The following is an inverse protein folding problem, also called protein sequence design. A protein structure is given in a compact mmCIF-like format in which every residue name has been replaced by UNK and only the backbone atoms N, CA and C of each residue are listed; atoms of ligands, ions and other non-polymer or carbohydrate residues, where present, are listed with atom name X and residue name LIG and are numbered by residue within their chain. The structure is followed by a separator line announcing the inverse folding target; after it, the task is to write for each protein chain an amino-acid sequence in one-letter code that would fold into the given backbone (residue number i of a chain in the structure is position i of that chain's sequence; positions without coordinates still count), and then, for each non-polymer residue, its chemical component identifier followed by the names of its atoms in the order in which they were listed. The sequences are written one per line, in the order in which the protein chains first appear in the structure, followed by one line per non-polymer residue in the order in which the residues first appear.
data_IF_758788599663
#
_entry.id   IF_758788599663
#
_cell.length_a   1.000
_cell.length_b   1.000
_cell.length_c   1.000
_cell.angle_alpha   90.00
_cell.angle_beta   90.00
_cell.angle_gamma   90.00
#
_symmetry.space_group_name_H-M   'P 1'
#
loop_
_entity.id
_entity.type
_entity.pdbx_description
1 polymer ?
#
# COMPACT_ATOMS: atom_id res chain seq x y z
N UNK A 1 -18.69 -8.74 -49.31
CA UNK A 1 -19.82 -7.93 -47.83
C UNK A 1 -18.97 -7.91 -46.51
N UNK A 2 -18.45 -6.78 -46.10
CA UNK A 2 -17.51 -6.18 -45.44
C UNK A 2 -18.38 -5.94 -44.15
N UNK A 3 -18.17 -7.27 -43.62
CA UNK A 3 -18.77 -7.47 -42.27
C UNK A 3 -17.49 -6.88 -41.00
N UNK A 4 -18.11 -5.15 -40.99
CA UNK A 4 -17.24 -4.76 -39.89
C UNK A 4 -17.91 -5.35 -38.65
N UNK A 5 -16.06 -6.07 -37.91
CA UNK A 5 -16.58 -6.72 -36.96
C UNK A 5 -16.87 -6.01 -35.69
N UNK A 6 -18.13 -6.79 -34.63
CA UNK A 6 -18.05 -5.82 -33.73
C UNK A 6 -16.43 -5.17 -32.59
N UNK A 7 -16.98 -4.36 -32.34
CA UNK A 7 -15.95 -3.43 -31.37
C UNK A 7 -15.33 -4.62 -30.52
N UNK A 8 -14.46 -4.93 -29.95
CA UNK A 8 -13.88 -5.72 -28.45
C UNK A 8 -14.02 -4.97 -27.29
N UNK A 9 -14.89 -5.61 -26.64
CA UNK A 9 -14.70 -5.22 -24.75
C UNK A 9 -13.51 -5.74 -23.97
N UNK A 10 -13.06 -5.42 -23.21
CA UNK A 10 -12.38 -6.16 -22.84
C UNK A 10 -13.03 -6.14 -21.30
N UNK A 11 -13.63 -7.03 -20.40
CA UNK A 11 -13.72 -7.11 -19.14
C UNK A 11 -13.05 -7.51 -17.99
N UNK A 12 -12.58 -6.77 -17.30
CA UNK A 12 -11.82 -6.53 -16.27
C UNK A 12 -12.74 -6.86 -14.72
N UNK A 13 -12.41 -7.48 -14.16
CA UNK A 13 -12.63 -7.94 -12.35
C UNK A 13 -11.98 -7.52 -11.49
N UNK A 14 -12.32 -6.47 -10.73
CA UNK A 14 -11.13 -6.20 -9.85
C UNK A 14 -11.63 -6.65 -8.48
N UNK A 15 -11.63 -7.10 -7.47
CA UNK A 15 -11.94 -7.78 -5.99
C UNK A 15 -10.68 -6.76 -5.07
N UNK A 16 -12.15 -6.26 -4.65
CA UNK A 16 -11.99 -5.52 -3.37
C UNK A 16 -11.59 -3.75 -3.84
N UNK A 17 -12.61 -3.07 -3.21
CA UNK A 17 -12.68 -2.10 -3.20
C UNK A 17 -11.70 -0.94 -2.02
N UNK A 18 -10.70 -1.44 -2.05
CA UNK A 18 -9.81 -0.68 -0.71
C UNK A 18 -9.07 -0.02 -1.83
N UNK A 19 -8.16 0.76 -0.98
CA UNK A 19 -7.09 1.58 -1.93
C UNK A 19 -6.53 1.00 -2.78
N UNK A 20 -5.92 0.27 -3.17
CA UNK A 20 -5.04 -0.37 -4.49
C UNK A 20 -6.08 -0.49 -5.36
N UNK A 21 -7.29 -1.55 -5.11
CA UNK A 21 -8.10 -1.77 -6.22
C UNK A 21 -9.00 -0.77 -7.07
N UNK A 22 -9.11 -0.10 -5.73
CA UNK A 22 -9.83 1.85 -6.55
C UNK A 22 -8.78 2.64 -7.17
N UNK A 23 -7.45 2.78 -6.63
CA UNK A 23 -6.11 3.52 -7.72
C UNK A 23 -6.18 2.59 -9.02
N UNK A 24 -5.82 1.32 -8.81
CA UNK A 24 -5.81 0.70 -10.22
C UNK A 24 -7.25 1.31 -11.29
N UNK A 25 -8.51 0.74 -10.85
CA UNK A 25 -9.56 1.07 -11.43
C UNK A 25 -9.56 2.27 -12.16
N UNK A 26 -8.72 3.02 -11.36
CA UNK A 26 -8.94 4.78 -11.72
C UNK A 26 -8.20 4.51 -13.17
N UNK A 27 -7.21 4.25 -12.49
CA UNK A 27 -5.74 4.52 -13.71
C UNK A 27 -6.53 3.84 -15.13
N UNK A 28 -6.74 2.34 -15.15
CA UNK A 28 -7.70 1.89 -16.14
C UNK A 28 -8.48 2.47 -16.88
N UNK A 29 -9.86 2.87 -16.10
CA UNK A 29 -10.48 3.80 -16.58
C UNK A 29 -9.92 5.34 -17.19
N UNK A 30 -8.84 5.95 -16.91
CA UNK A 30 -8.56 6.79 -17.33
C UNK A 30 -6.95 6.75 -18.29
N UNK A 31 -7.26 5.37 -19.06
CA UNK A 31 -6.46 4.74 -20.21
C UNK A 31 -7.89 5.74 -21.39
N UNK A 32 -6.65 6.37 -21.99
CA UNK A 32 -7.44 7.03 -23.53
C UNK A 32 -7.99 6.00 -24.26
N UNK A 33 -8.66 6.09 -24.79
CA UNK A 33 -9.83 5.56 -25.92
C UNK A 33 -9.18 6.18 -27.06
N UNK A 34 -8.47 5.59 -28.09
CA UNK A 34 -7.81 6.37 -29.44
C UNK A 34 -9.33 6.84 -29.75
N UNK A 35 -8.98 8.15 -29.71
CA UNK A 35 -10.22 9.22 -30.43
C UNK A 35 -9.96 8.65 -32.00
N UNK A 36 -11.66 8.44 -32.28
CA UNK A 36 -12.34 8.18 -33.51
C UNK A 36 -12.44 9.56 -33.74
N UNK A 37 -12.01 10.79 -33.92
CA UNK A 37 -11.92 12.43 -34.29
C UNK A 37 -11.84 11.74 -35.84
N UNK A 38 -12.43 12.09 -36.51
CA UNK A 38 -12.56 12.19 -38.17
C UNK A 38 -11.17 13.02 -38.02
N UNK A 39 -9.75 12.70 -38.61
CA UNK A 39 -9.18 13.87 -38.85
C UNK A 39 -9.53 13.51 -40.68
N UNK A 40 -10.37 14.93 -41.18
CA UNK A 40 -10.72 14.58 -42.63
C UNK A 40 -9.56 14.46 -43.51
N UNK A 41 -8.46 14.17 -43.22
CA UNK A 41 -6.57 13.76 -44.37
C UNK A 41 -6.40 12.85 -43.56
N UNK A 42 -6.95 11.81 -42.83
CA UNK A 42 -6.58 10.60 -42.31
C UNK A 42 -7.11 9.74 -43.09
N UNK A 43 -6.47 8.67 -44.26
CA UNK A 43 -6.75 8.08 -44.95
C UNK A 43 -6.71 6.23 -44.16
N UNK A 44 -6.61 6.52 -42.80
CA UNK A 44 -6.88 5.11 -41.69
C UNK A 44 -8.39 4.85 -41.81
N UNK A 45 -8.90 4.03 -42.51
CA UNK A 45 -10.15 3.28 -42.66
C UNK A 45 -10.06 2.58 -41.79
N UNK A 46 -10.92 2.36 -40.48
CA UNK A 46 -11.40 1.17 -39.91
C UNK A 46 -10.24 0.46 -38.85
N UNK A 47 -9.94 1.20 -37.87
CA UNK A 47 -8.71 0.65 -36.90
C UNK A 47 -10.03 0.28 -35.64
N UNK A 48 -10.71 -0.76 -35.35
CA UNK A 48 -11.20 -1.40 -34.20
C UNK A 48 -10.47 -0.73 -32.53
N UNK A 49 -11.77 -0.05 -32.05
CA UNK A 49 -11.39 0.85 -30.94
C UNK A 49 -11.44 -0.27 -29.82
N UNK A 50 -10.55 -1.13 -29.33
CA UNK A 50 -10.77 -1.88 -28.27
C UNK A 50 -11.07 -0.98 -26.36
N UNK A 51 -12.44 -1.28 -26.08
CA UNK A 51 -12.83 -1.04 -25.03
C UNK A 51 -12.70 -1.68 -23.82
N UNK A 52 -12.25 -1.19 -22.46
CA UNK A 52 -12.29 -1.51 -21.47
C UNK A 52 -13.23 -1.48 -20.16
N UNK A 53 -14.22 -2.76 -19.94
CA UNK A 53 -14.90 -2.47 -18.66
C UNK A 53 -14.76 -2.64 -17.46
N UNK A 54 -14.76 -2.04 -16.92
CA UNK A 54 -14.06 -2.54 -15.58
C UNK A 54 -14.66 -2.38 -14.36
N UNK A 55 -14.63 -2.94 -13.26
CA UNK A 55 -15.91 -3.47 -12.18
C UNK A 55 -15.16 -3.62 -11.22
N UNK A 56 -15.55 -3.41 -10.45
CA UNK A 56 -15.07 -3.81 -8.87
C UNK A 56 -15.97 -4.75 -8.08
N UNK A 57 -15.80 -5.73 -7.83
CA UNK A 57 -16.49 -6.25 -6.48
C UNK A 57 -16.06 -6.12 -4.91
N UNK A 58 -17.17 -6.10 -4.35
CA UNK A 58 -16.65 -6.00 -2.97
C UNK A 58 -17.37 -6.26 -1.75
N UNK A 59 -16.93 -6.84 -0.81
CA UNK A 59 -17.57 -7.79 -0.20
C UNK A 59 -18.07 -7.14 1.38
N UNK A 60 -17.92 -5.81 1.69
CA UNK A 60 -18.98 -5.03 2.31
C UNK A 60 -19.86 -4.56 1.65
N UNK A 61 -20.65 -3.88 2.52
CA UNK A 61 -21.80 -3.42 1.98
C UNK A 61 -21.70 -1.83 1.55
N UNK A 62 -20.75 -1.23 2.20
CA UNK A 62 -20.73 0.18 1.60
C UNK A 62 -18.58 0.22 1.57
N UNK A 63 -18.49 1.09 0.89
CA UNK A 63 -17.02 1.48 1.06
C UNK A 63 -16.69 1.93 2.40
N UNK A 64 -15.54 1.02 2.86
CA UNK A 64 -14.92 1.17 4.27
C UNK A 64 -13.52 0.86 4.21
N UNK A 65 -12.59 1.22 4.78
CA UNK A 65 -11.18 1.30 4.95
C UNK A 65 -11.00 1.08 6.78
N UNK A 66 -10.83 0.28 7.37
CA UNK A 66 -10.40 0.20 8.36
C UNK A 66 -8.90 0.66 8.96
N UNK A 67 -8.53 1.89 8.71
CA UNK A 67 -7.36 2.77 8.43
C UNK A 67 -6.87 3.26 9.69
N UNK A 68 -5.76 3.88 10.24
CA UNK A 68 -5.12 4.40 10.60
C UNK A 68 -4.11 5.50 10.50
N UNK A 69 -3.90 6.15 9.02
CA UNK A 69 -3.30 6.92 8.80
C UNK A 69 -1.80 6.22 8.15
N UNK A 70 -1.79 6.48 6.59
CA UNK A 70 -0.72 5.73 5.94
C UNK A 70 0.02 6.73 5.38
N UNK A 71 1.38 6.83 5.07
CA UNK A 71 2.58 7.56 4.31
C UNK A 71 2.77 7.42 3.19
N UNK A 72 2.59 8.48 1.84
CA UNK A 72 2.71 8.37 0.57
C UNK A 72 4.33 8.39 0.46
N UNK A 73 5.04 8.26 -0.22
CA UNK A 73 6.39 8.74 -0.77
C UNK A 73 6.43 9.81 -2.05
N UNK A 74 7.15 10.34 -2.53
CA UNK A 74 7.30 11.16 -3.68
C UNK A 74 7.04 10.45 -4.88
N UNK A 75 7.87 8.73 -4.80
CA UNK A 75 7.45 8.16 -5.90
C UNK A 75 6.17 7.55 -5.87
N UNK A 76 5.71 6.80 -5.04
CA UNK A 76 3.61 6.72 -5.01
C UNK A 76 3.06 7.49 -5.38
N UNK A 77 3.24 8.93 -4.57
CA UNK A 77 2.62 10.42 -5.47
C UNK A 77 2.87 10.09 -6.80
N UNK A 78 3.93 10.01 -7.64
CA UNK A 78 4.28 10.60 -8.75
C UNK A 78 3.95 9.18 -9.59
N UNK A 79 3.82 7.90 -8.99
CA UNK A 79 2.78 6.66 -9.63
C UNK A 79 1.44 7.10 -9.64
N UNK A 80 0.78 7.74 -8.73
CA UNK A 80 -0.83 8.20 -8.40
C UNK A 80 -0.92 9.33 -10.04
N UNK A 81 0.17 10.26 -9.89
CA UNK A 81 -0.05 11.00 -11.30
C UNK A 81 0.32 10.98 -12.53
N UNK A 82 1.33 10.00 -12.85
CA UNK A 82 0.92 9.06 -13.73
C UNK A 82 0.06 8.44 -14.31
N UNK A 83 -0.71 7.44 -13.70
CA UNK A 83 -2.62 6.93 -13.51
C UNK A 83 -3.57 7.84 -13.84
N UNK A 84 -3.37 8.86 -12.99
CA UNK A 84 -4.43 9.91 -13.23
C UNK A 84 -4.22 11.22 -12.00
N UNK A 85 -3.71 12.25 -13.06
CA UNK A 85 -3.01 13.61 -12.14
C UNK A 85 -4.41 13.73 -10.65
N UNK A 86 -5.15 13.32 -10.74
CA UNK A 86 -6.90 14.13 -10.26
C UNK A 86 -6.60 12.78 -8.83
N UNK A 87 -5.99 11.85 -8.81
CA UNK A 87 -5.87 11.02 -7.16
C UNK A 87 -4.52 11.68 -6.69
N UNK A 88 -3.38 12.33 -7.59
CA UNK A 88 -2.26 12.89 -6.47
C UNK A 88 -2.96 14.66 -5.84
N UNK A 89 -3.73 14.75 -6.28
CA UNK A 89 -4.53 15.98 -6.11
C UNK A 89 -5.93 15.62 -5.37
N UNK A 90 -6.14 14.41 -4.69
CA UNK A 90 -7.03 13.82 -3.81
C UNK A 90 -5.95 13.78 -2.52
N UNK A 91 -4.55 13.36 -2.46
CA UNK A 91 -3.73 13.52 -1.32
C UNK A 91 -3.11 14.93 -0.66
N UNK A 92 -3.01 15.82 -1.44
CA UNK A 92 -3.12 16.99 -1.27
C UNK A 92 -3.65 17.62 -0.61
N UNK A 93 -5.06 17.11 -0.97
CA UNK A 93 -6.11 17.87 0.11
C UNK A 93 -6.87 17.28 1.21
N UNK A 94 -5.90 15.79 1.82
CA UNK A 94 -6.01 15.21 2.87
C UNK A 94 -4.91 15.46 3.73
N UNK A 95 -3.81 15.57 2.92
CA UNK A 95 -2.00 15.39 3.51
C UNK A 95 -2.23 16.64 4.70
N UNK A 96 -1.62 15.92 6.05
CA UNK A 96 -1.27 16.21 7.33
C UNK A 96 0.23 16.44 7.30
N UNK A 97 0.31 18.22 7.29
CA UNK A 97 2.35 18.06 7.20
C UNK A 97 2.49 17.98 8.54
N UNK A 98 4.23 17.19 8.76
CA UNK A 98 4.83 17.25 9.76
C UNK A 98 5.38 18.41 10.14
N UNK A 99 6.07 19.14 11.48
CA UNK A 99 6.31 20.03 11.55
C UNK A 99 5.25 21.50 11.87
N UNK A 100 5.95 22.70 11.91
CA UNK A 100 5.05 23.63 11.66
C UNK A 100 4.48 24.29 10.04
N UNK A 101 3.38 24.83 10.08
CA UNK A 101 3.10 25.07 9.09
C UNK A 101 4.42 26.40 7.93
N UNK A 102 5.21 27.07 9.00
CA UNK A 102 6.19 27.37 8.35
C UNK A 102 7.62 27.04 8.55
N UNK A 103 7.97 26.21 9.45
CA UNK A 103 8.85 25.32 9.00
C UNK A 103 8.68 23.77 8.98
N UNK A 104 8.29 23.22 7.40
CA UNK A 104 7.66 21.99 7.81
C UNK A 104 8.90 21.07 7.84
N UNK A 105 8.45 19.95 8.40
CA UNK A 105 9.55 18.73 8.51
C UNK A 105 9.35 17.74 7.67
N UNK A 106 10.50 16.86 7.08
CA UNK A 106 10.10 16.04 6.20
C UNK A 106 10.73 14.67 6.46
N UNK A 107 11.40 14.67 7.95
CA UNK A 107 11.85 13.90 8.82
C UNK A 107 11.21 13.33 9.68
N UNK A 108 11.52 11.89 9.75
CA UNK A 108 10.76 11.03 10.94
C UNK A 108 12.50 10.76 11.64
N UNK A 109 12.39 11.19 12.85
CA UNK A 109 13.56 11.32 14.29
C UNK A 109 13.18 9.61 14.89
N UNK A 110 14.70 9.37 14.52
CA UNK A 110 14.68 8.54 15.41
C UNK A 110 15.59 8.45 16.58
N UNK A 111 14.78 8.36 17.59
CA UNK A 111 15.00 8.00 19.30
C UNK A 111 15.66 7.15 20.22
N UNK A 112 16.71 7.06 20.87
CA UNK A 112 16.31 6.09 22.33
C UNK A 112 15.40 6.50 23.04
N UNK A 113 14.82 5.24 22.85
CA UNK A 113 13.39 5.53 23.82
C UNK A 113 13.25 4.87 25.19
N UNK A 114 14.13 4.28 25.13
CA UNK A 114 14.49 3.27 26.40
C UNK A 114 15.17 4.10 27.93
N UNK A 115 16.36 4.27 27.29
CA UNK A 115 17.45 5.23 28.30
C UNK A 115 16.77 6.27 28.76
N UNK A 116 17.34 6.72 30.05
CA UNK A 116 17.07 8.03 30.27
C UNK A 116 17.40 9.45 29.58
N UNK A 117 16.28 10.36 29.18
CA UNK A 117 16.55 11.32 27.76
C UNK A 117 16.69 12.44 28.05
N UNK A 118 17.80 13.67 27.96
CA UNK A 118 18.27 14.74 27.96
C UNK A 118 17.77 15.15 26.52
N UNK A 119 17.74 16.78 26.95
CA UNK A 119 17.24 17.34 25.59
C UNK A 119 18.85 18.17 24.79
N UNK A 120 19.42 17.02 24.44
CA UNK A 120 20.61 16.57 23.74
C UNK A 120 21.23 15.70 22.72
N UNK A 121 20.32 14.48 23.41
CA UNK A 121 20.86 12.83 23.14
C UNK A 121 19.88 12.74 21.75
N UNK A 122 19.49 13.22 20.87
CA UNK A 122 18.43 12.81 19.66
C UNK A 122 19.88 12.47 18.81
N UNK A 123 20.37 10.91 19.02
CA UNK A 123 21.43 10.32 18.05
C UNK A 123 20.30 9.51 17.16
N UNK A 124 21.25 10.44 15.72
CA UNK A 124 20.40 9.79 14.83
C UNK A 124 18.90 10.48 13.84
N UNK A 125 18.69 12.34 14.54
CA UNK A 125 17.76 12.95 13.89
C UNK A 125 18.42 13.15 12.38
N UNK A 126 17.92 12.57 11.10
CA UNK A 126 17.94 13.03 9.69
C UNK A 126 17.60 14.59 9.51
N UNK A 127 18.72 14.90 9.92
CA UNK A 127 18.69 16.40 9.49
C UNK A 127 18.35 17.12 8.18
N UNK A 128 17.71 18.46 8.39
CA UNK A 128 17.63 19.22 6.89
C UNK A 128 18.42 18.70 5.95
N UNK A 129 19.97 18.77 6.45
CA UNK A 129 20.93 18.87 5.53
C UNK A 129 21.02 17.34 4.56
N UNK A 130 20.29 16.31 5.49
CA UNK A 130 20.12 14.76 4.26
C UNK A 130 19.10 14.86 3.77
N UNK A 131 17.97 15.88 4.02
CA UNK A 131 17.05 16.60 2.80
C UNK A 131 17.77 16.79 1.51
N UNK A 132 18.98 18.14 1.47
CA UNK A 132 19.39 18.61 0.79
C UNK A 132 20.53 17.62 -0.24
N UNK A 133 20.77 16.90 0.78
CA UNK A 133 21.72 15.24 -0.33
C UNK A 133 20.97 14.33 -1.32
N UNK A 134 19.58 14.96 -1.17
CA UNK A 134 18.57 14.27 -2.00
C UNK A 134 17.82 12.45 -1.35
N UNK A 135 18.44 12.83 0.14
CA UNK A 135 17.23 12.22 1.31
C UNK A 135 15.89 12.56 1.33
N UNK A 136 15.95 13.40 0.79
CA UNK A 136 14.83 14.33 1.13
C UNK A 136 13.36 13.23 1.58
N UNK A 137 12.49 13.22 2.48
CA UNK A 137 11.60 11.91 2.70
C UNK A 137 10.69 12.92 2.88
N UNK A 138 9.97 13.23 1.67
CA UNK A 138 8.55 14.06 1.38
C UNK A 138 7.58 12.62 1.37
N UNK A 139 7.30 12.17 2.79
CA UNK A 139 6.60 11.42 3.00
C UNK A 139 4.73 12.30 3.76
N UNK A 140 3.96 12.49 2.94
CA UNK A 140 2.97 12.60 3.18
C UNK A 140 2.25 11.90 3.91
N UNK A 141 1.64 12.20 5.33
CA UNK A 141 0.47 11.45 6.15
C UNK A 141 -0.79 11.90 5.97
N UNK A 142 -1.18 10.69 5.03
CA UNK A 142 -2.91 10.42 5.06
C UNK A 142 -3.84 9.69 5.95
N UNK A 143 -4.45 10.36 6.20
CA UNK A 143 -5.96 9.35 6.83
C UNK A 143 -6.27 8.45 5.63
N UNK A 144 -6.10 7.34 5.89
CA UNK A 144 -6.90 6.28 4.72
C UNK A 144 -7.86 6.46 4.80
N UNK A 145 -8.99 6.00 5.69
CA UNK A 145 -9.98 6.59 5.47
C UNK A 145 -10.45 7.50 4.06
N UNK A 146 -10.24 8.85 4.74
CA UNK A 146 -10.30 10.08 4.22
C UNK A 146 -10.03 10.26 2.93
N UNK A 147 -8.90 9.67 2.50
CA UNK A 147 -8.33 9.65 1.05
C UNK A 147 -9.01 8.30 0.42
N UNK A 148 -9.39 7.21 0.99
CA UNK A 148 -10.01 6.71 0.28
C UNK A 148 -11.97 7.28 -0.41
N UNK A 149 -12.41 8.09 0.58
CA UNK A 149 -13.27 8.89 0.51
C UNK A 149 -13.18 10.00 -0.57
N UNK A 150 -12.10 10.44 -0.80
CA UNK A 150 -11.75 11.45 -1.50
C UNK A 150 -11.50 11.11 -3.10
N UNK A 151 -10.81 9.76 -2.95
CA UNK A 151 -10.23 9.17 -4.72
C UNK A 151 -11.56 8.30 -5.01
N UNK A 152 -12.70 7.77 -3.89
CA UNK A 152 -14.15 7.36 -4.12
C UNK A 152 -15.03 8.40 -5.45
N UNK A 153 -15.01 9.56 -4.99
CA UNK A 153 -16.13 10.09 -5.84
C UNK A 153 -15.18 10.88 -7.11
N UNK A 154 -14.38 9.90 -7.24
CA UNK A 154 -13.59 10.24 -8.77
C UNK A 154 -13.93 8.59 -9.22
N UNK A 155 -14.59 7.82 -8.94
CA UNK A 155 -15.41 6.35 -9.67
C UNK A 155 -16.44 6.79 -9.97
N UNK A 156 -16.89 6.35 -11.44
CA UNK A 156 -18.18 6.27 -11.94
C UNK A 156 -19.01 6.01 -11.19
N UNK A 157 -20.68 5.80 -11.13
CA UNK A 157 -21.67 5.32 -10.38
C UNK A 157 -22.05 3.81 -11.47
N UNK A 158 -21.99 3.05 -10.23
CA UNK A 158 -22.26 1.61 -10.83
C UNK A 158 -20.65 0.92 -11.10
N UNK A 159 -19.49 1.61 -11.09
CA UNK A 159 -18.33 0.81 -11.30
C UNK A 159 -17.90 0.23 -9.88
N UNK A 160 -18.59 -0.17 -8.83
CA UNK A 160 -18.25 -0.91 -7.53
C UNK A 160 -19.62 -1.61 -7.31
N UNK A 161 -19.40 -2.83 -7.30
CA UNK A 161 -20.41 -3.72 -6.97
C UNK A 161 -20.46 -4.06 -5.38
N UNK A 162 -20.92 -3.53 -4.47
CA UNK A 162 -20.71 -3.67 -2.92
C UNK A 162 -21.64 -4.98 -2.60
N UNK A 163 -21.56 -5.65 -1.19
CA UNK A 163 -21.54 -7.17 -0.95
C UNK A 163 -21.32 -8.51 -1.88
N UNK A 164 -20.25 -8.11 -2.50
CA UNK A 164 -20.23 -9.34 -3.54
C UNK A 164 -19.11 -10.08 -2.82
N UNK A 165 -19.56 -10.67 -2.33
CA UNK A 165 -17.73 -11.95 -1.29
C UNK A 165 -17.45 -12.73 -2.46
N UNK A 166 -16.10 -12.75 -3.36
CA UNK A 166 -16.08 -13.54 -4.05
C UNK A 166 -15.49 -15.19 -3.26
N UNK A 167 -15.98 -16.11 -4.04
CA UNK A 167 -15.56 -17.39 -3.13
C UNK A 167 -13.99 -18.46 -3.90
N UNK A 168 -14.79 -17.93 -5.57
CA UNK A 168 -13.49 -18.73 -6.16
C UNK A 168 -13.85 -18.31 -7.48
N UNK A 169 -13.35 -18.49 -8.50
CA UNK A 169 -13.28 -18.74 -10.22
C UNK A 169 -12.80 -20.07 -10.72
N UNK A 170 -13.05 -19.93 -11.69
CA UNK A 170 -12.97 -20.97 -12.72
C UNK A 170 -12.62 -20.28 -14.65
N UNK A 171 -11.87 -21.35 -15.19
CA UNK A 171 -11.32 -21.04 -16.63
C UNK A 171 -13.22 -21.67 -16.99
N UNK A 172 -13.68 -21.09 -17.86
CA UNK A 172 -14.94 -22.00 -18.99
C UNK A 172 -14.20 -22.03 -20.06
N UNK A 173 -14.73 -23.58 -20.87
CA UNK A 173 -14.50 -23.56 -21.98
C UNK A 173 -14.26 -22.30 -23.54
N UNK A 174 -14.99 -21.36 -23.12
CA UNK A 174 -14.63 -20.21 -23.90
C UNK A 174 -13.10 -19.43 -23.73
N UNK A 175 -12.84 -19.92 -22.37
CA UNK A 175 -11.86 -19.08 -22.43
C UNK A 175 -11.74 -18.18 -21.58
N UNK A 176 -13.13 -17.98 -21.07
CA UNK A 176 -13.42 -16.77 -20.22
C UNK A 176 -12.82 -16.66 -18.64
N UNK A 177 -12.75 -16.38 -17.71
CA UNK A 177 -13.11 -16.43 -16.62
C UNK A 177 -14.43 -16.72 -15.85
N UNK A 178 -14.85 -17.34 -14.90
CA UNK A 178 -16.27 -16.90 -14.28
C UNK A 178 -15.81 -17.19 -12.35
N UNK A 179 -16.05 -16.04 -11.71
CA UNK A 179 -16.07 -15.57 -10.64
C UNK A 179 -17.52 -15.97 -10.07
N UNK A 180 -17.51 -17.00 -8.81
CA UNK A 180 -18.37 -16.74 -8.01
C UNK A 180 -18.37 -16.56 -6.74
N UNK A 181 -19.51 -15.80 -6.49
CA UNK A 181 -19.94 -14.97 -5.38
C UNK A 181 -20.93 -16.10 -4.03
N UNK A 182 -20.38 -15.68 -2.63
CA UNK A 182 -21.50 -16.36 -1.65
C UNK A 182 -23.22 -15.95 -1.82
N UNK A 183 -23.28 -14.77 -2.59
CA UNK A 183 -24.71 -14.87 -3.02
C UNK A 183 -25.35 -15.92 -3.89
N UNK A 184 -24.41 -16.40 -4.08
CA UNK A 184 -24.62 -17.77 -5.70
C UNK A 184 -24.58 -16.88 -6.72
N UNK A 185 -24.49 -15.73 -6.74
CA UNK A 185 -23.92 -14.83 -8.27
C UNK A 185 -23.15 -15.34 -8.97
N UNK A 186 -22.63 -14.83 -10.55
CA UNK A 186 -22.00 -15.48 -11.31
C UNK A 186 -21.50 -14.46 -12.08
N UNK A 187 -20.11 -14.17 -12.45
CA UNK A 187 -19.76 -13.26 -13.44
C UNK A 187 -19.04 -13.89 -14.34
N UNK A 188 -18.69 -13.27 -15.78
CA UNK A 188 -17.56 -13.71 -16.41
C UNK A 188 -16.87 -12.37 -16.63
N UNK A 189 -15.31 -12.71 -16.93
CA UNK A 189 -14.20 -11.47 -17.30
C UNK A 189 -13.29 -12.26 -17.79
N UNK A 190 -12.88 -11.31 -18.55
CA UNK A 190 -11.33 -11.70 -19.46
C UNK A 190 -10.10 -11.50 -18.85
N UNK A 191 -9.96 -11.16 -17.58
CA UNK A 191 -8.80 -10.54 -16.68
C UNK A 191 -9.30 -10.31 -15.08
N UNK A 192 -8.81 -11.39 -13.92
CA UNK A 192 -8.86 -10.91 -12.87
C UNK A 192 -7.60 -10.37 -12.03
N UNK A 193 -8.20 -9.16 -11.31
CA UNK A 193 -7.32 -8.51 -10.38
C UNK A 193 -7.48 -8.41 -9.14
N UNK A 194 -6.81 -9.47 -8.51
CA UNK A 194 -6.93 -9.39 -6.83
C UNK A 194 -6.38 -8.58 -6.18
N UNK A 195 -7.14 -7.56 -5.78
CA UNK A 195 -7.13 -6.38 -4.65
C UNK A 195 -7.54 -6.73 -3.27
N UNK A 196 -7.95 -8.03 -3.09
CA UNK A 196 -8.18 -8.59 -2.17
C UNK A 196 -7.88 -8.24 -0.24
N UNK A 197 -6.38 -7.66 -0.24
CA UNK A 197 -5.75 -7.65 1.06
C UNK A 197 -5.00 -8.46 1.44
N UNK A 198 -4.27 -8.73 2.96
CA UNK A 198 -3.62 -9.51 3.49
C UNK A 198 -4.25 -10.92 3.41
N UNK A 199 -5.62 -10.98 3.84
CA UNK A 199 -6.52 -12.15 3.54
C UNK A 199 -7.21 -12.65 2.32
N UNK A 200 -6.55 -12.36 1.43
CA UNK A 200 -6.58 -12.62 -0.27
C UNK A 200 -7.20 -14.34 -0.32
N UNK A 201 -8.22 -14.32 -0.62
CA UNK A 201 -9.23 -15.71 -1.25
C UNK A 201 -8.61 -16.41 -2.63
N UNK A 202 -8.53 -15.13 -3.07
CA UNK A 202 -7.60 -15.14 -4.67
C UNK A 202 -5.77 -16.41 -4.47
N UNK A 203 -5.40 -15.35 -4.03
CA UNK A 203 -3.99 -16.39 -3.39
C UNK A 203 -3.94 -17.65 -2.70
N UNK A 204 -4.96 -17.90 -1.90
CA UNK A 204 -5.28 -18.89 -1.20
C UNK A 204 -5.72 -20.20 -1.96
N UNK A 205 -6.03 -19.74 -3.23
CA UNK A 205 -6.64 -20.23 -4.15
C UNK A 205 -5.50 -20.82 -5.52
N UNK A 206 -4.83 -20.11 -5.27
CA UNK A 206 -3.43 -19.84 -6.05
C UNK A 206 -2.62 -20.74 -5.45
N UNK A 207 -2.05 -20.11 -4.58
CA UNK A 207 -1.35 -21.18 -3.52
C UNK A 207 -1.48 -20.79 -2.82
N UNK A 208 -1.93 -22.27 -1.78
CA UNK A 208 -2.63 -22.78 -0.50
C UNK A 208 -1.65 -23.05 0.79
N UNK A 209 -0.16 -22.60 0.16
CA UNK A 209 0.92 -22.79 1.14
C UNK A 209 1.49 -21.30 1.94
N UNK A 210 1.36 -20.62 0.60
CA UNK A 210 1.27 -19.01 0.72
C UNK A 210 0.24 -17.85 1.70
N UNK A 211 0.10 -18.20 3.41
CA UNK A 211 -0.51 -17.53 4.15
C UNK A 211 0.21 -16.59 4.97
N UNK A 212 -0.64 -15.44 5.02
CA UNK A 212 0.04 -14.45 6.10
C UNK A 212 0.29 -15.22 7.60
N UNK A 213 1.78 -14.74 7.96
CA UNK A 213 1.77 -15.39 9.64
C UNK A 213 1.68 -14.18 10.32
N UNK A 214 1.56 -14.23 11.92
CA UNK A 214 1.52 -14.01 12.76
C UNK A 214 2.64 -13.01 13.29
N UNK A 215 3.49 -12.27 12.93
CA UNK A 215 4.72 -11.87 12.99
C UNK A 215 5.56 -11.86 15.05
N UNK A 216 4.64 -12.36 16.15
CA UNK A 216 4.78 -11.98 17.12
C UNK A 216 4.81 -10.96 17.28
N UNK A 217 3.84 -9.95 17.00
CA UNK A 217 3.98 -8.27 16.93
C UNK A 217 2.45 -7.76 16.65
N UNK A 218 2.41 -7.26 18.17
CA UNK A 218 1.10 -6.36 17.95
C UNK A 218 1.24 -4.62 18.32
N UNK A 219 0.61 -4.01 17.94
CA UNK A 219 0.53 -2.57 18.03
C UNK A 219 -0.52 -2.14 19.07
N UNK A 220 -0.46 -1.07 19.91
CA UNK A 220 -1.27 -0.48 20.78
C UNK A 220 -1.48 0.95 19.79
N UNK A 221 -2.81 1.03 19.38
CA UNK A 221 -2.80 2.29 18.76
C UNK A 221 -4.26 3.51 19.57
N UNK A 222 -3.95 4.83 19.35
CA UNK A 222 -4.66 5.72 20.26
C UNK A 222 -4.33 6.98 19.74
N UNK A 223 -5.47 7.58 19.71
CA UNK A 223 -5.77 9.32 18.97
C UNK A 223 -5.51 10.23 20.01
N UNK A 224 -4.72 10.86 20.47
CA UNK A 224 -4.78 11.92 20.97
C UNK A 224 -5.21 13.41 20.55
N UNK A 225 -5.74 14.33 20.95
CA UNK A 225 -6.45 15.47 20.78
C UNK A 225 -4.91 16.13 20.64
N UNK A 226 -4.62 17.23 19.76
CA UNK A 226 -3.36 17.97 19.61
C UNK A 226 -3.11 18.63 20.34
N UNK A 227 -3.60 19.47 21.31
CA UNK A 227 -3.57 21.00 22.20
C UNK A 227 -3.69 19.93 23.51
N UNK A 228 -4.35 18.62 23.73
CA UNK A 228 -3.18 17.90 25.30
C UNK A 228 -1.86 17.44 24.60
N UNK A 229 -1.66 17.10 23.22
CA UNK A 229 0.06 16.38 23.16
C UNK A 229 0.78 17.36 23.74
N UNK A 230 0.46 18.86 22.94
CA UNK A 230 1.03 19.90 23.29
C UNK A 230 1.91 20.36 24.29
N UNK A 231 0.30 20.44 25.38
CA UNK A 231 0.70 20.95 27.17
C UNK A 231 1.52 19.30 27.39
N UNK A 232 1.42 18.31 27.22
CA UNK A 232 2.52 17.45 28.30
C UNK A 232 3.63 17.47 27.39
N UNK A 233 3.49 17.36 25.78
CA UNK A 233 5.27 17.03 25.16
C UNK A 233 5.74 17.99 24.39
N UNK A 234 5.43 19.34 25.06
CA UNK A 234 5.82 20.65 24.04
C UNK A 234 5.33 20.49 22.59
N UNK A 235 5.16 21.12 21.77
CA UNK A 235 4.86 21.90 20.62
C UNK A 235 5.64 21.34 19.52
N UNK A 236 6.83 21.82 20.06
CA UNK A 236 7.79 20.85 19.16
C UNK A 236 7.98 19.44 18.65
N UNK A 237 8.00 18.51 20.10
CA UNK A 237 7.55 16.72 19.78
C UNK A 237 6.25 16.71 19.44
N UNK A 238 5.61 17.60 20.05
CA UNK A 238 3.93 16.89 19.50
C UNK A 238 3.70 17.11 17.76
N UNK A 239 4.26 17.70 17.25
CA UNK A 239 3.66 18.01 15.86
C UNK A 239 4.65 17.46 14.83
N UNK A 240 5.53 16.69 15.29
CA UNK A 240 6.86 15.82 14.19
C UNK A 240 6.50 14.48 14.79
N UNK A 241 6.54 13.64 13.79
CA UNK A 241 6.78 12.39 13.53
C UNK A 241 8.30 11.74 14.36
N UNK A 242 8.01 10.90 15.35
CA UNK A 242 9.28 10.54 15.76
C UNK A 242 8.98 8.47 16.38
N UNK A 243 9.90 8.27 16.19
CA UNK A 243 10.35 6.70 16.50
C UNK A 243 11.31 6.39 17.48
N UNK A 244 10.68 5.80 18.64
CA UNK A 244 11.22 5.76 20.16
C UNK A 244 11.59 4.23 20.20
N UNK A 245 13.35 4.00 19.43
CA UNK A 245 13.70 2.27 19.80
C UNK A 245 14.23 2.06 21.37
N UNK A 246 13.83 0.87 21.13
CA UNK A 246 14.29 0.11 22.62
C UNK A 246 14.13 -1.29 22.58
N UNK A 247 14.28 -2.09 23.70
CA UNK A 247 14.24 -3.31 23.56
C UNK A 247 12.70 -4.17 23.81
N UNK A 248 12.59 -4.85 22.83
CA UNK A 248 11.39 -6.01 22.01
C UNK A 248 10.17 -5.06 22.13
N UNK A 249 10.24 -3.36 21.58
CA UNK A 249 9.36 -2.96 21.36
C UNK A 249 9.88 -1.20 20.94
N UNK A 250 8.70 -0.41 20.50
CA UNK A 250 8.77 0.63 19.80
C UNK A 250 8.09 1.55 19.68
N UNK A 251 8.22 2.25 20.12
CA UNK A 251 6.86 3.49 19.69
C UNK A 251 6.62 4.70 18.86
N UNK A 252 5.95 5.04 17.87
CA UNK A 252 5.46 6.17 17.19
C UNK A 252 4.94 7.11 17.14
N UNK A 253 4.86 8.02 17.26
CA UNK A 253 3.91 9.46 16.79
C UNK A 253 4.32 10.13 16.09
N UNK A 254 3.17 11.04 15.70
CA UNK A 254 3.00 11.73 14.18
C UNK A 254 1.59 12.08 14.79
N UNK A 255 1.61 13.43 13.63
CA UNK A 255 0.94 14.61 13.96
C UNK A 255 -0.97 13.85 12.50
N UNK A 256 -1.48 14.07 12.77
CA UNK A 256 -3.07 13.21 11.89
C UNK A 256 -4.15 14.33 11.99
N UNK A 257 -5.05 14.32 11.05
CA UNK A 257 -5.80 14.96 10.96
C UNK A 257 -5.61 16.24 10.41
N UNK A 258 -4.63 17.05 9.73
CA UNK A 258 -4.42 18.20 9.73
C UNK A 258 -3.99 18.77 11.13
N UNK A 259 -3.58 17.84 11.72
CA UNK A 259 -2.62 18.24 13.00
C UNK A 259 -3.62 18.27 14.24
N UNK A 260 -5.13 18.23 13.88
CA UNK A 260 -5.90 18.03 15.02
C UNK A 260 -5.73 17.15 16.20
N UNK A 261 -5.25 16.23 15.37
CA UNK A 261 -4.83 14.73 16.80
C UNK A 261 -3.06 14.17 16.48
N UNK A 262 -2.81 13.46 17.48
CA UNK A 262 -1.99 12.70 17.18
C UNK A 262 -1.69 11.52 17.09
N UNK A 263 -1.38 10.81 16.47
CA UNK A 263 -1.50 9.30 16.58
C UNK A 263 -0.56 8.70 17.14
N UNK A 264 -0.57 7.54 18.02
CA UNK A 264 0.52 6.60 18.87
C UNK A 264 -0.17 5.31 18.41
N UNK A 265 1.11 4.94 18.03
CA UNK A 265 1.24 3.76 18.04
C UNK A 265 2.48 2.61 18.76
N UNK A 266 2.27 2.03 19.62
CA UNK A 266 2.70 1.66 20.69
C UNK A 266 3.44 0.10 19.66
N UNK A 267 4.57 -0.65 19.38
CA UNK A 267 4.55 -2.16 19.44
C UNK A 267 5.36 -2.77 19.96
N UNK A 268 5.01 -4.39 20.34
CA UNK A 268 5.58 -4.67 21.44
C UNK A 268 5.33 -6.11 20.91
N UNK A 269 6.72 -7.09 21.19
CA UNK A 269 6.81 -8.65 20.94
C UNK A 269 6.20 -9.57 21.88
N UNK A 270 4.96 -10.32 21.10
CA UNK A 270 4.38 -11.33 21.89
C UNK A 270 4.87 -12.55 22.18
N UNK A 271 5.21 -12.75 23.10
CA UNK A 271 5.50 -14.55 23.14
C UNK A 271 4.56 -15.00 22.91
N UNK A 272 3.09 -15.35 22.55
CA UNK A 272 2.39 -15.68 22.68
C UNK A 272 1.55 -15.79 21.05
N UNK A 273 1.49 -17.20 20.64
CA UNK A 273 0.20 -17.18 19.22
C UNK A 273 -1.40 -15.87 19.67
N UNK A 274 -1.33 -15.52 18.16
CA UNK A 274 -2.90 -14.66 18.26
C UNK A 274 -3.61 -15.58 18.13
N UNK A 275 -4.70 -15.74 19.08
CA UNK A 275 -5.62 -16.23 19.42
C UNK A 275 -7.30 -15.53 18.91
N UNK A 276 -7.40 -14.48 18.66
CA UNK A 276 -8.77 -13.67 17.96
C UNK A 276 -9.06 -14.24 16.96
N UNK A 277 -10.18 -14.23 16.35
CA UNK A 277 -10.48 -13.69 15.09
C UNK A 277 -10.56 -12.68 13.55
N UNK A 278 -10.52 -12.08 14.44
CA UNK A 278 -9.93 -10.69 13.55
C UNK A 278 -8.15 -10.36 14.06
N UNK A 279 -8.09 -9.53 13.24
CA UNK A 279 -6.66 -8.60 13.53
C UNK A 279 -6.70 -7.84 14.59
N UNK A 280 -7.31 -7.33 15.24
CA UNK A 280 -7.69 -5.99 16.52
C UNK A 280 -7.74 -6.85 17.33
N UNK A 281 -7.84 -6.66 18.22
CA UNK A 281 -8.46 -7.26 20.19
C UNK A 281 -8.43 -6.02 20.69
N UNK A 282 -10.05 -5.62 21.36
CA UNK A 282 -9.77 -4.55 23.02
C UNK A 282 -8.45 -4.77 23.76
N UNK A 283 -8.18 -3.18 23.87
CA UNK A 283 -7.14 -3.50 24.87
C UNK A 283 -7.74 -2.12 26.02
N UNK A 284 -6.64 -1.98 27.23
CA UNK A 284 -6.48 -1.02 28.02
C UNK A 284 -5.32 -0.38 27.94
N UNK A 285 -5.34 0.88 28.15
CA UNK A 285 -4.44 1.73 28.48
C UNK A 285 -3.57 1.10 29.58
N UNK A 286 -3.58 0.31 30.87
CA UNK A 286 -2.94 -0.33 31.82
C UNK A 286 -1.89 -1.68 31.47
N UNK A 287 -2.62 -2.06 29.82
CA UNK A 287 -1.76 -2.91 29.34
C UNK A 287 -0.15 -2.13 29.00
N UNK A 288 -0.79 -1.24 28.20
CA UNK A 288 0.51 -0.32 27.67
C UNK A 288 1.32 -0.03 28.55
N UNK A 289 0.77 1.03 29.62
CA UNK A 289 1.33 1.27 30.83
C UNK A 289 2.44 -0.20 31.60
N UNK A 290 1.77 -1.33 31.65
CA UNK A 290 2.59 -2.22 32.53
C UNK A 290 4.22 -2.49 30.70
N UNK A 291 3.60 -2.72 29.46
CA UNK A 291 4.30 -2.82 28.76
C UNK A 291 6.13 -1.94 28.72
N UNK A 292 5.32 -0.42 29.05
CA UNK A 292 6.54 0.60 29.02
C UNK A 292 6.91 0.88 30.16
N UNK A 293 6.64 0.52 31.23
CA UNK A 293 7.29 1.43 32.86
C UNK A 293 8.02 1.55 32.79
N UNK A 294 9.44 0.34 32.27
CA UNK A 294 10.81 0.64 32.39
C UNK A 294 10.96 1.68 31.22
N UNK A 295 10.72 2.04 30.60
CA UNK A 295 10.83 3.42 29.28
C UNK A 295 11.33 4.06 29.61
N UNK A 296 12.04 5.45 29.36
CA UNK A 296 12.17 6.59 29.01
C UNK A 296 10.86 7.32 29.48
N UNK A 297 11.04 8.91 30.69
CA UNK A 297 10.64 9.61 30.76
C UNK A 297 9.47 10.15 29.82
N UNK A 298 10.21 10.13 28.56
CA UNK A 298 9.55 10.99 27.72
C UNK A 298 8.45 9.71 26.70
N UNK A 299 9.12 8.48 26.75
CA UNK A 299 8.01 7.35 26.07
C UNK A 299 6.88 7.14 27.23
N UNK A 300 6.95 7.22 28.63
CA UNK A 300 5.91 7.32 29.64
C UNK A 300 5.44 8.30 29.65
N UNK A 301 5.59 9.41 29.61
CA UNK A 301 4.77 10.60 29.17
C UNK A 301 3.70 10.65 27.88
N UNK A 302 4.33 9.93 26.67
CA UNK A 302 3.34 9.38 25.32
C UNK A 302 2.17 8.72 25.58
N UNK A 303 2.90 7.48 26.81
CA UNK A 303 1.71 6.05 26.98
C UNK A 303 0.99 7.04 27.80
N UNK A 304 1.04 8.13 28.50
CA UNK A 304 -0.14 8.71 29.71
C UNK A 304 -0.74 9.32 28.60
N UNK A 305 -0.82 9.78 27.59
CA UNK A 305 -1.82 10.29 26.64
C UNK A 305 -2.88 9.53 26.25
N UNK A 306 -2.81 8.27 25.80
CA UNK A 306 -3.66 7.45 25.38
C UNK A 306 -4.88 7.14 25.99
N UNK A 307 -6.14 6.97 25.64
CA UNK A 307 -7.57 6.79 25.88
C UNK A 307 -7.18 5.49 27.24
N UNK A 308 -8.28 5.62 27.99
CA UNK A 308 -8.22 4.05 28.55
C UNK A 308 -8.74 2.95 28.24
N UNK A 309 -9.64 2.90 26.97
CA UNK A 309 -9.97 1.79 25.93
C UNK A 309 -9.55 2.05 24.54
N UNK A 310 -8.46 1.35 24.23
CA UNK A 310 -8.03 1.30 22.53
C UNK A 310 -8.41 -0.20 22.28
N UNK A 311 -7.43 0.19 21.19
CA UNK A 311 -7.25 -1.57 20.35
C UNK A 311 -5.90 -1.86 19.91
N UNK A 312 -5.15 -3.22 20.21
CA UNK A 312 -4.32 -3.70 19.98
C UNK A 312 -4.53 -4.19 18.54
N UNK A 313 -3.36 -3.98 17.51
CA UNK A 313 -3.76 -4.68 16.12
C UNK A 313 -2.28 -5.68 16.27
N UNK A 314 -2.71 -6.81 15.46
CA UNK A 314 -1.51 -7.91 15.34
C UNK A 314 -1.20 -7.48 14.24
N UNK A 315 0.27 -7.74 14.09
CA UNK A 315 1.20 -7.45 13.01
C UNK A 315 1.32 -9.51 12.08
N UNK A 316 0.59 -9.14 10.85
CA UNK A 316 1.42 -10.11 10.52
C UNK A 316 2.00 -9.78 8.66
N UNK A 317 2.11 -10.90 8.08
CA UNK A 317 2.53 -10.28 6.59
C UNK A 317 3.31 -11.67 6.43
N UNK A 318 3.89 -11.73 5.03
CA UNK A 318 4.12 -13.13 3.92
C UNK A 318 5.44 -13.62 3.80
N UNK A 319 6.14 -12.85 4.94
CA UNK A 319 7.54 -12.77 4.80
C UNK A 319 8.58 -14.73 4.64
N UNK A 320 7.78 -15.06 5.74
CA UNK A 320 7.54 -16.56 5.93
C UNK A 320 7.55 -17.80 4.89
N UNK A 321 6.12 -17.30 4.28
CA UNK A 321 5.85 -17.80 3.39
C UNK A 321 5.12 -16.92 1.80
N UNK A 322 5.95 -16.35 0.99
CA UNK A 322 6.01 -15.41 0.08
C UNK A 322 5.46 -16.50 -1.04
N UNK A 323 4.40 -15.96 -2.15
CA UNK A 323 4.05 -16.41 -2.95
C UNK A 323 5.03 -16.37 -4.28
N UNK A 324 4.99 -17.52 -5.08
CA UNK A 324 6.17 -17.66 -6.29
C UNK A 324 6.41 -16.81 -7.40
N UNK A 325 5.63 -16.11 -7.60
CA UNK A 325 4.72 -15.20 -8.50
C UNK A 325 3.56 -14.28 -8.39
N UNK A 326 3.22 -13.63 -9.29
CA UNK A 326 1.80 -12.12 -8.32
C UNK A 326 0.76 -12.83 -10.06
N UNK A 327 0.90 -13.62 -10.69
CA UNK A 327 0.16 -13.70 -11.40
C UNK A 327 0.66 -15.52 -11.98
N UNK A 328 -0.81 -16.00 -12.39
CA UNK A 328 -0.82 -17.28 -13.40
C UNK A 328 -2.14 -16.93 -14.50
N UNK A 329 -1.62 -16.97 -15.37
CA UNK A 329 -2.40 -16.69 -16.74
C UNK A 329 -2.69 -15.64 -16.74
N UNK A 330 -4.48 -15.27 -16.47
CA UNK A 330 -5.34 -14.16 -16.44
C UNK A 330 -5.58 -13.65 -15.14
N UNK A 331 -5.18 -14.55 -13.91
CA UNK A 331 -5.36 -13.46 -12.53
C UNK A 331 -3.91 -13.38 -12.14
N UNK A 332 -4.08 -12.29 -11.09
CA UNK A 332 -3.10 -11.45 -10.86
C UNK A 332 -3.34 -11.11 -9.32
N UNK A 333 -2.45 -11.50 -8.49
CA UNK A 333 -2.78 -10.78 -7.36
C UNK A 333 -1.60 -9.30 -7.22
N UNK A 334 -2.39 -8.41 -6.19
CA UNK A 334 -1.58 -7.08 -5.92
C UNK A 334 -1.99 -6.37 -4.98
N UNK A 335 -1.12 -5.67 -4.78
CA UNK A 335 -0.82 -4.99 -3.29
C UNK A 335 -0.58 -6.12 -2.13
N UNK A 336 -1.47 -5.82 -1.30
CA UNK A 336 -1.29 -6.79 0.32
C UNK A 336 -1.80 -8.48 -0.13
N UNK A 337 -2.60 -8.61 -1.24
CA UNK A 337 -2.88 -9.93 -1.75
C UNK A 337 -1.53 -10.97 -2.09
N UNK A 338 -0.72 -9.83 -2.34
CA UNK A 338 0.72 -10.31 -3.36
C UNK A 338 1.85 -9.98 -2.32
N UNK A 339 1.90 -9.05 -1.71
CA UNK A 339 3.09 -9.08 -0.80
C UNK A 339 2.83 -8.36 0.68
N UNK A 340 2.02 -9.21 1.15
CA UNK A 340 1.29 -7.94 3.07
C UNK A 340 2.66 -8.36 3.88
N UNK A 341 3.21 -6.62 3.86
CA UNK A 341 4.52 -6.74 4.33
C UNK A 341 4.18 -6.04 5.94
N UNK A 342 4.97 -6.14 7.06
CA UNK A 342 4.98 -5.38 8.38
C UNK A 342 5.35 -3.90 8.40
N UNK A 343 4.08 -3.33 8.83
CA UNK A 343 4.21 -1.56 8.87
C UNK A 343 5.43 -0.93 9.02
N UNK A 344 6.58 -1.37 9.43
CA UNK A 344 7.85 -1.03 9.28
C UNK A 344 8.53 0.45 8.77
N UNK A 345 8.52 0.38 7.34
CA UNK A 345 8.91 1.16 6.90
C UNK A 345 7.68 2.10 6.37
N UNK A 346 6.49 1.84 6.86
CA UNK A 346 5.18 2.49 6.21
C UNK A 346 5.20 2.55 4.53
N UNK A 347 5.53 1.64 4.11
CA UNK A 347 5.57 1.65 2.38
C UNK A 347 4.57 0.63 1.92
N UNK A 348 3.88 -0.49 2.43
CA UNK A 348 2.91 -1.08 2.25
C UNK A 348 2.23 -0.93 0.60
N UNK A 349 1.01 0.11 0.96
CA UNK A 349 -0.16 1.06 0.40
C UNK A 349 1.51 1.56 -0.99
N UNK A 350 2.13 2.47 -0.59
CA UNK A 350 3.09 3.08 -1.86
C UNK A 350 3.65 1.95 -2.46
N UNK A 351 4.24 0.20 -2.31
CA UNK A 351 3.91 -0.60 -3.35
C UNK A 351 2.95 -0.84 -3.81
N UNK A 352 1.66 -1.30 -3.09
CA UNK A 352 0.55 -1.62 -4.45
C UNK A 352 0.61 0.08 -5.06
N UNK A 353 0.15 0.68 -5.19
CA UNK A 353 0.28 1.51 -5.67
C UNK A 353 1.53 2.00 -7.01
N UNK A 354 2.62 1.29 -6.86
CA UNK A 354 3.53 1.05 -7.81
C UNK A 354 3.20 0.07 -8.82
N UNK A 355 2.73 -1.33 -8.21
CA UNK A 355 1.79 -2.20 -8.89
C UNK A 355 0.84 -1.60 -9.83
N UNK A 356 -0.41 -0.59 -9.44
CA UNK A 356 -1.02 -0.21 -10.31
C UNK A 356 -0.91 0.41 -11.05
N UNK A 357 0.46 1.17 -10.91
CA UNK A 357 0.85 1.72 -12.48
C UNK A 357 1.80 0.77 -13.28
N UNK A 358 2.32 -0.58 -12.85
CA UNK A 358 2.91 -1.19 -13.46
C UNK A 358 1.60 -2.39 -14.20
N UNK A 359 0.65 -2.65 -13.72
CA UNK A 359 -0.37 -2.95 -14.52
C UNK A 359 -1.19 -2.13 -15.40
N UNK A 360 -1.60 -1.29 -14.96
CA UNK A 360 -2.14 0.03 -16.20
C UNK A 360 -1.65 0.12 -17.31
N UNK A 361 0.04 0.42 -17.18
CA UNK A 361 1.03 0.41 -18.39
C UNK A 361 0.86 -1.03 -18.97
N UNK A 362 1.17 -1.62 -18.31
CA UNK A 362 1.07 -3.23 -18.98
C UNK A 362 -0.51 -3.35 -20.13
N UNK A 363 -1.79 -3.40 -19.30
CA UNK A 363 -2.86 -3.73 -19.58
C UNK A 363 -2.91 -2.34 -20.68
N UNK A 364 -2.77 -1.05 -20.89
CA UNK A 364 -2.63 -0.30 -22.04
C UNK A 364 -2.04 -0.85 -23.13
N UNK A 365 -0.69 -1.19 -23.23
CA UNK A 365 -0.11 -2.30 -24.11
C UNK A 365 -0.50 -3.11 -24.79
N UNK A 366 -1.04 -4.02 -23.58
CA UNK A 366 -2.43 -5.23 -24.39
C UNK A 366 -3.28 -4.68 -25.36
N UNK A 367 -4.41 -3.66 -24.77
CA UNK A 367 -5.10 -3.27 -25.42
C UNK A 367 -4.65 -2.52 -26.91
N UNK A 368 -3.73 -1.57 -26.97
CA UNK A 368 -3.33 -0.99 -27.91
C UNK A 368 -2.69 -2.50 -29.57
N UNK A 369 -1.88 -3.70 -28.51
CA UNK A 369 -1.58 -4.15 -29.50
C UNK A 369 -3.15 -5.33 -29.87
N UNK A 370 -3.88 -5.48 -29.44
CA UNK A 370 -5.33 -6.02 -29.26
C UNK A 370 -6.07 -4.72 -30.58
N UNK A 371 -5.79 -4.02 -30.69
CA UNK A 371 -6.81 -2.93 -31.84
C UNK A 371 -5.30 -3.28 -33.26
N UNK A 372 -4.17 -3.79 -32.85
CA UNK A 372 -3.40 -4.04 -33.88
C UNK A 372 -3.74 -5.82 -34.44
N UNK A 373 -4.55 -5.89 -33.61
CA UNK A 373 -5.42 -7.95 -34.26
C UNK A 373 -4.39 -9.09 -33.45
N UNK A 374 -4.00 -8.50 -32.26
CA UNK A 374 -3.43 -10.00 -31.31
C UNK A 374 -4.55 -10.11 -30.83
N UNK A 375 -4.06 -11.45 -30.27
CA UNK A 375 -5.57 -12.21 -29.52
C UNK A 375 -5.40 -11.80 -28.30
N UNK A 376 -6.72 -11.54 -27.95
CA UNK A 376 -7.06 -10.72 -26.38
C UNK A 376 -6.24 -11.65 -25.60
N UNK A 377 -6.57 -12.93 -24.88
CA UNK A 377 -5.70 -13.79 -24.04
C UNK A 377 -4.38 -13.48 -24.07
N UNK A 378 -4.01 -13.97 -25.16
CA UNK A 378 -2.68 -13.67 -25.14
C UNK A 378 -1.85 -12.70 -24.78
N UNK A 379 -2.69 -11.48 -25.12
CA UNK A 379 -1.94 -10.07 -24.86
C UNK A 379 -2.15 -9.50 -23.25
N UNK A 380 -3.49 -10.20 -22.83
CA UNK A 380 -3.61 -9.79 -21.29
C UNK A 380 -2.72 -11.01 -20.39
N UNK A 381 -2.55 -12.22 -20.52
CA UNK A 381 -1.82 -13.08 -20.40
C UNK A 381 -0.08 -12.53 -19.96
N UNK A 382 0.09 -11.65 -21.60
CA UNK A 382 1.55 -11.11 -21.29
C UNK A 382 1.67 -9.61 -20.43
N UNK A 383 0.61 -8.96 -20.24
CA UNK A 383 0.36 -7.76 -19.27
C UNK A 383 0.38 -8.12 -18.21
N UNK A 384 0.00 -9.66 -17.39
CA UNK A 384 0.06 -9.47 -16.05
C UNK A 384 1.41 -10.34 -15.82
N UNK A 385 1.80 -11.12 -16.36
CA UNK A 385 3.29 -11.67 -16.67
C UNK A 385 4.42 -10.82 -16.53
N UNK A 386 4.45 -10.12 -17.56
CA UNK A 386 5.51 -8.49 -17.68
C UNK A 386 4.96 -7.86 -15.58
N UNK A 387 3.86 -7.07 -15.61
CA UNK A 387 3.44 -7.07 -14.40
C UNK A 387 4.30 -8.11 -12.94
N UNK A 388 4.26 -9.09 -13.12
CA UNK A 388 4.44 -9.90 -11.82
C UNK A 388 6.16 -9.84 -12.24
N UNK A 389 7.12 -9.92 -12.98
CA UNK A 389 8.12 -10.08 -13.23
C UNK A 389 8.72 -8.85 -12.86
N UNK A 390 8.27 -7.26 -12.98
CA UNK A 390 8.95 -6.34 -12.61
C UNK A 390 8.72 -6.00 -11.20
N UNK A 391 7.74 -6.55 -10.64
CA UNK A 391 7.52 -5.70 -9.52
C UNK A 391 7.67 -6.71 -8.31
N UNK A 392 8.11 -8.02 -7.81
CA UNK A 392 7.81 -9.21 -7.60
C UNK A 392 9.38 -8.87 -6.45
N UNK A 393 10.53 -8.78 -7.24
CA UNK A 393 11.88 -8.62 -6.21
C UNK A 393 12.06 -7.31 -5.32
N UNK A 394 11.17 -6.20 -5.76
CA UNK A 394 11.37 -5.12 -5.24
C UNK A 394 10.47 -4.93 -3.80
N UNK A 395 8.85 -5.85 -4.33
CA UNK A 395 8.07 -5.71 -3.46
C UNK A 395 8.23 -6.82 -2.13
N UNK A 396 8.83 -8.07 -2.87
CA UNK A 396 9.33 -9.00 -1.79
C UNK A 396 10.32 -8.36 -0.97
N UNK A 397 11.41 -7.72 -1.63
CA UNK A 397 12.67 -7.31 -0.71
C UNK A 397 11.83 -6.19 0.29
N UNK A 398 10.72 -5.25 -0.21
CA UNK A 398 10.15 -4.86 0.96
C UNK A 398 9.45 -5.45 2.03
N UNK A 399 8.59 -6.88 1.83
CA UNK A 399 8.11 -7.74 3.17
C UNK A 399 9.56 -8.39 4.03
N UNK A 400 10.54 -8.44 3.18
CA UNK A 400 11.98 -8.82 4.19
C UNK A 400 12.31 -7.79 4.95
N UNK A 401 12.90 -6.09 4.06
CA UNK A 401 13.18 -5.20 4.71
C UNK A 401 12.38 -4.46 5.81
N UNK A 402 11.12 -5.08 5.51
CA UNK A 402 9.99 -4.28 6.66
C UNK A 402 9.95 -4.43 8.37
N UNK A 403 9.77 -6.15 8.30
CA UNK A 403 10.46 -7.16 8.99
C UNK A 403 12.00 -6.87 9.82
N UNK A 404 12.72 -6.97 8.96
CA UNK A 404 14.31 -6.62 9.44
C UNK A 404 14.37 -5.37 10.15
N UNK A 405 13.50 -4.29 9.37
CA UNK A 405 13.78 -3.07 10.53
C UNK A 405 13.48 -2.80 11.76
N UNK A 406 11.99 -3.58 11.81
CA UNK A 406 11.04 -3.81 12.86
C UNK A 406 12.22 -4.44 13.94
N UNK A 407 13.40 -5.15 13.29
CA UNK A 407 14.12 -5.92 14.56
C UNK A 407 15.33 -4.80 14.58
N UNK A 408 15.43 -3.71 14.30
CA UNK A 408 16.10 -2.80 14.53
C UNK A 408 15.73 -1.43 14.86
N UNK A 409 14.02 -1.41 15.36
CA UNK A 409 14.15 -0.54 16.14
C UNK A 409 13.82 -1.31 17.68
N UNK A 410 13.53 -2.70 17.76
CA UNK A 410 13.52 -3.18 18.75
C UNK A 410 14.86 -3.72 19.75
N UNK A 411 15.82 -3.45 18.48
CA UNK A 411 17.35 -3.51 19.40
C UNK A 411 17.38 -5.32 19.18
N UNK A 412 16.84 -5.73 18.83
CA UNK A 412 16.45 -7.76 18.15
C UNK A 412 17.57 -8.10 17.06
N UNK A 413 17.91 -6.96 16.33
CA UNK A 413 19.06 -7.22 14.94
C UNK A 413 20.21 -7.74 15.70
N UNK A 414 20.88 -8.84 14.74
CA UNK A 414 22.16 -9.41 15.58
C UNK A 414 23.41 -8.89 15.27
N UNK A 415 22.87 -8.26 14.29
CA UNK A 415 24.33 -6.71 13.33
C UNK A 415 24.44 -5.47 13.88
N UNK A 416 23.23 -5.37 14.97
CA UNK A 416 23.11 -3.44 15.20
C UNK A 416 22.70 -3.27 16.85
N UNK A 417 22.07 -4.48 17.12
CA UNK A 417 21.67 -4.32 18.80
C UNK A 417 21.21 -2.87 18.79
N UNK A 418 21.56 -2.25 20.37
CA UNK A 418 20.82 -1.42 20.79
C UNK A 418 22.37 -0.06 20.69
N UNK A 419 22.83 -0.43 19.49
CA UNK A 419 23.62 0.93 18.74
C UNK A 419 22.64 1.78 18.10
N UNK A 420 22.28 2.60 18.55
CA UNK A 420 21.91 3.69 17.39
C UNK A 420 22.46 4.64 16.58
N UNK A 421 23.46 5.07 16.35
CA UNK A 421 23.92 4.92 15.02
C UNK A 421 24.09 3.95 14.43
N UNK A 422 24.59 2.45 14.46
CA UNK A 422 24.20 1.53 13.77
C UNK A 422 23.20 1.42 12.85
N UNK A 423 22.05 1.67 13.93
CA UNK A 423 20.42 0.97 13.74
C UNK A 423 20.10 2.09 13.13
N UNK A 424 20.68 3.40 13.09
CA UNK A 424 20.18 4.94 11.97
C UNK A 424 20.83 4.58 10.59
N UNK A 425 22.52 4.15 10.46
CA UNK A 425 22.82 4.00 9.31
C UNK A 425 22.03 3.23 7.94
N UNK A 426 21.73 1.75 8.93
CA UNK A 426 20.84 0.33 8.81
C UNK A 426 19.33 0.84 8.00
N UNK A 427 18.78 1.37 8.86
CA UNK A 427 17.58 2.61 8.57
C UNK A 427 17.41 3.36 7.13
N UNK A 428 18.35 4.35 7.57
CA UNK A 428 19.05 5.42 6.29
C UNK A 428 19.06 4.38 4.70
N UNK A 429 20.04 3.33 4.95
CA UNK A 429 20.23 3.06 3.70
C UNK A 429 19.35 1.81 3.46
N UNK A 430 17.50 1.45 4.07
CA UNK A 430 17.04 0.93 3.61
C UNK A 430 15.78 2.34 2.98
N UNK A 431 15.73 3.28 4.18
CA UNK A 431 14.93 4.20 3.80
C UNK A 431 15.04 4.80 2.45
N UNK A 432 16.43 5.00 2.12
CA UNK A 432 16.77 5.05 0.51
C UNK A 432 16.48 4.56 -0.53
N UNK A 433 15.93 2.88 -0.53
CA UNK A 433 15.68 2.43 -1.49
C UNK A 433 14.21 2.41 -1.70
N UNK A 434 13.49 2.78 -0.72
CA UNK A 434 11.96 2.93 -0.52
C UNK A 434 12.03 4.10 -1.47
N UNK A 435 12.32 4.83 -0.78
CA UNK A 435 11.95 6.69 -1.52
C UNK A 435 12.85 6.85 -2.56
N UNK A 436 14.13 6.79 -3.36
CA UNK A 436 14.81 6.70 -4.38
C UNK A 436 14.68 6.10 -5.75
N UNK A 437 12.96 5.53 -5.30
CA UNK A 437 12.80 4.51 -6.61
C UNK A 437 12.38 5.26 -8.13
N UNK A 438 13.11 4.58 -9.30
CA UNK A 438 13.33 5.20 -10.55
C UNK A 438 11.49 4.40 -11.08
N UNK A 439 10.74 5.56 -10.81
CA UNK A 439 9.42 5.32 -11.48
C UNK A 439 9.20 5.33 -13.30
N UNK A 440 9.97 5.63 -13.76
CA UNK A 440 10.25 6.03 -14.87
C UNK A 440 10.69 4.86 -15.46
N UNK A 441 11.83 4.70 -14.90
CA UNK A 441 12.70 3.38 -15.42
C UNK A 441 11.29 1.99 -14.87
N UNK A 442 11.07 1.99 -14.22
CA UNK A 442 9.92 1.10 -13.79
C UNK A 442 8.75 0.53 -15.05
N UNK A 443 8.27 1.64 -15.55
CA UNK A 443 7.34 1.94 -16.22
C UNK A 443 7.88 1.76 -17.78
N UNK A 444 9.19 1.91 -18.12
CA UNK A 444 10.05 1.80 -19.38
C UNK A 444 10.29 0.13 -19.03
N UNK A 445 10.83 -0.40 -18.29
CA UNK A 445 11.16 -2.33 -17.74
C UNK A 445 9.57 -2.91 -18.37
N UNK A 446 8.49 -2.77 -17.69
CA UNK A 446 7.17 -3.36 -17.57
C UNK A 446 6.77 -3.23 -19.33
N UNK A 447 7.01 -2.05 -19.74
CA UNK A 447 6.93 -2.21 -21.72
C UNK A 447 7.61 -2.94 -22.28
N UNK A 448 8.86 -3.45 -21.74
CA UNK A 448 10.02 -3.95 -22.50
C UNK A 448 9.54 -5.81 -21.84
N UNK A 449 9.59 -6.15 -20.37
CA UNK A 449 9.08 -7.00 -20.15
C UNK A 449 7.61 -7.50 -20.70
N UNK A 450 6.69 -6.54 -21.25
CA UNK A 450 5.41 -7.12 -21.62
C UNK A 450 5.87 -7.59 -22.84
N UNK A 451 6.41 -6.97 -24.09
CA UNK A 451 7.14 -7.27 -25.32
C UNK A 451 7.15 -8.60 -25.38
N UNK A 452 8.67 -8.56 -24.24
CA UNK A 452 9.36 -10.54 -24.09
C UNK A 452 8.00 -11.11 -23.75
N UNK A 453 7.33 -10.80 -22.98
CA UNK A 453 6.26 -12.11 -22.38
C UNK A 453 5.39 -12.39 -24.10
N UNK A 454 4.73 -11.25 -24.18
CA UNK A 454 4.17 -11.85 -25.45
C UNK A 454 4.83 -12.20 -26.55
N UNK A 455 5.83 -12.64 -26.60
CA UNK A 455 6.42 -13.29 -27.46
C UNK A 455 7.18 -14.37 -27.45
N UNK A 456 7.18 -14.93 -26.46
CA UNK A 456 7.44 -15.99 -25.10
C UNK A 456 6.21 -16.89 -24.40
#
# INVERSE_FOLDING_TARGET
MSTNPNPINIEIAIIGSGLIGTLLALGLLNIPIPNTTKDPQSTNEGGKSTSLSIKIYEQSPTAHELGAGIGFTACARKCMALMDPRIAECVARVATLNGEPEDPDYCMRFVDGFRTYTEGDCSGTMSKGDAEEGIGVDVRGVGSDRFLEEVMKLMPEGAVEYSKRVEGYEYLPSGRIQLGFSDGGRVECDLVLACDGIKSLIRTHLYPQSKPQYTHQFAFRGLVPMATAIKKLGRYRALRQHMHCGPRAHVLHFPVAKQQLMNVVAFVQDPNDWTHAGMTAPARKSEVVEAFKEWGPFVRAVIDLLPEELDKWAVFDTFDSPVPKYAERRVALVGDAAHASSPHHGAGAGMGVEDALALVTAIKRAREDVDRGTEVNGALEAAVRAYSRVRYERSQWLVRSSREVGWTYEWMSEDVGADMDRAFADIKKRSYQVWHFDVEAMVAEVERQYRWCLWN
#
